data_IF_815621036295
#
_entry.id   IF_815621036295
#
_cell.length_a   1.000
_cell.length_b   1.000
_cell.length_c   1.000
_cell.angle_alpha   90.00
_cell.angle_beta   90.00
_cell.angle_gamma   90.00
#
_symmetry.space_group_name_H-M   'P 1'
#
loop_
_entity.id
_entity.type
_entity.pdbx_description
1 polymer ?
#
# COMPACT_ATOMS: atom_id res chain seq x y z
N UNK A 1 18.20 5.11 -40.35
CA UNK A 1 17.83 5.86 -39.13
C UNK A 1 17.43 4.92 -38.00
N UNK A 2 18.21 4.89 -37.20
CA UNK A 2 18.30 3.88 -35.74
C UNK A 2 17.05 3.72 -35.27
N UNK A 3 16.76 2.65 -35.38
CA UNK A 3 15.05 1.80 -34.63
C UNK A 3 15.22 2.20 -33.25
N UNK A 4 14.15 3.28 -32.96
CA UNK A 4 14.63 2.88 -31.44
C UNK A 4 13.53 1.38 -30.77
N UNK A 5 13.91 1.24 -29.30
CA UNK A 5 12.74 0.26 -28.80
C UNK A 5 11.36 0.66 -28.58
N UNK A 6 10.37 0.71 -28.73
CA UNK A 6 9.26 0.36 -28.91
C UNK A 6 8.68 -0.25 -27.10
N UNK A 7 8.25 0.15 -26.33
CA UNK A 7 7.38 -0.56 -25.05
C UNK A 7 6.27 -1.25 -25.83
N UNK A 8 6.23 -2.54 -25.10
CA UNK A 8 5.01 -3.36 -25.52
C UNK A 8 3.85 -2.75 -25.45
N UNK A 9 3.19 -1.58 -24.73
CA UNK A 9 1.86 -1.20 -24.33
C UNK A 9 1.94 -0.32 -25.74
N UNK A 10 3.01 0.42 -25.79
CA UNK A 10 2.46 1.60 -27.30
C UNK A 10 2.80 0.71 -28.56
N UNK A 11 3.29 -0.69 -28.92
CA UNK A 11 3.05 -1.42 -29.71
C UNK A 11 1.83 -1.84 -30.22
N UNK A 12 0.96 -2.59 -28.65
CA UNK A 12 0.05 -2.87 -29.06
C UNK A 12 -1.71 -1.67 -29.28
N UNK A 13 -0.95 -0.16 -29.66
CA UNK A 13 -1.88 0.80 -29.78
C UNK A 13 -1.23 1.58 -31.44
N UNK A 14 -0.46 1.05 -32.06
CA UNK A 14 0.42 1.80 -33.30
C UNK A 14 -0.95 0.47 -34.15
N UNK A 15 -0.22 1.26 -35.41
CA UNK A 15 -1.38 0.92 -36.38
C UNK A 15 -0.17 0.33 -37.43
N UNK A 16 -0.61 -0.88 -37.67
CA UNK A 16 0.25 -1.72 -38.75
C UNK A 16 1.18 -1.23 -39.55
N UNK A 17 2.37 -1.44 -40.73
CA UNK A 17 2.83 -0.65 -41.60
C UNK A 17 4.23 -0.83 -41.10
N UNK A 18 5.04 -0.59 -39.62
CA UNK A 18 6.00 0.14 -39.13
C UNK A 18 6.69 -0.70 -38.72
N UNK A 19 8.43 -0.40 -39.32
CA UNK A 19 9.44 -1.51 -38.74
C UNK A 19 9.50 -1.05 -37.06
N UNK A 20 9.73 -2.41 -36.10
CA UNK A 20 9.54 -1.82 -34.79
C UNK A 20 10.78 -2.52 -34.55
N UNK A 21 11.05 -2.39 -33.15
CA UNK A 21 12.26 -2.91 -32.10
C UNK A 21 11.64 -3.26 -31.06
N UNK A 22 11.52 -4.13 -30.51
CA UNK A 22 10.64 -4.65 -29.12
C UNK A 22 11.72 -5.63 -28.33
N UNK A 23 11.67 -5.51 -26.94
CA UNK A 23 12.40 -6.02 -26.27
C UNK A 23 11.78 -6.34 -25.07
N UNK A 24 12.34 -7.70 -24.94
CA UNK A 24 11.59 -8.58 -23.22
C UNK A 24 11.79 -10.02 -23.25
N UNK A 25 10.94 -10.13 -22.14
CA UNK A 25 10.82 -11.72 -21.68
C UNK A 25 9.69 -12.64 -22.19
N UNK A 26 10.68 -13.66 -22.61
CA UNK A 26 8.94 -14.75 -23.61
C UNK A 26 8.49 -15.09 -22.14
N UNK A 27 7.08 -15.55 -22.45
CA UNK A 27 6.05 -15.90 -21.92
C UNK A 27 5.66 -17.01 -22.38
N UNK A 28 5.48 -17.80 -23.79
CA UNK A 28 5.25 -18.79 -23.76
C UNK A 28 5.64 -18.67 -25.31
N UNK A 29 6.23 -19.59 -25.88
CA UNK A 29 6.61 -20.48 -27.18
C UNK A 29 6.15 -22.05 -27.87
N UNK A 30 5.08 -21.51 -29.03
CA UNK A 30 4.96 -22.77 -29.79
C UNK A 30 5.19 -22.54 -31.24
N UNK A 31 4.54 -23.37 -31.97
CA UNK A 31 5.05 -23.45 -33.37
C UNK A 31 4.59 -24.96 -33.96
N UNK A 32 4.72 -24.72 -35.43
CA UNK A 32 4.74 -25.72 -36.30
C UNK A 32 6.31 -25.89 -37.19
N UNK A 33 6.30 -27.03 -37.98
CA UNK A 33 7.55 -26.83 -38.74
C UNK A 33 7.72 -25.74 -39.17
N UNK A 34 7.35 -24.66 -39.78
CA UNK A 34 7.42 -23.73 -40.16
C UNK A 34 7.39 -22.41 -40.07
N UNK A 35 6.45 -21.70 -38.64
CA UNK A 35 6.48 -20.81 -38.02
C UNK A 35 6.82 -21.52 -36.64
N UNK A 36 7.30 -20.25 -35.67
CA UNK A 36 7.08 -20.17 -34.20
C UNK A 36 6.38 -19.04 -33.99
N UNK A 37 5.68 -19.06 -32.79
CA UNK A 37 4.79 -18.11 -32.11
C UNK A 37 5.78 -17.71 -30.57
N UNK A 38 5.75 -16.31 -30.86
CA UNK A 38 6.34 -16.11 -28.95
C UNK A 38 5.84 -14.97 -29.17
N UNK A 39 4.88 -15.31 -27.48
CA UNK A 39 4.45 -13.96 -26.81
C UNK A 39 5.36 -13.50 -25.66
N UNK A 40 5.82 -12.09 -26.54
CA UNK A 40 6.71 -11.23 -25.77
C UNK A 40 6.18 -10.15 -24.66
N UNK A 41 7.13 -9.99 -23.52
CA UNK A 41 6.13 -8.97 -22.75
C UNK A 41 7.50 -8.32 -21.89
N UNK A 42 7.46 -7.17 -21.66
CA UNK A 42 8.32 -6.18 -21.16
C UNK A 42 7.59 -5.32 -20.21
N UNK A 43 6.83 -5.94 -19.43
CA UNK A 43 6.48 -5.08 -18.26
C UNK A 43 5.49 -4.15 -18.41
N UNK A 44 5.31 -3.61 -19.25
CA UNK A 44 4.75 -2.12 -19.41
C UNK A 44 3.25 -2.56 -19.46
N UNK A 45 2.79 -3.69 -19.86
CA UNK A 45 1.48 -3.82 -19.69
C UNK A 45 1.25 -5.38 -18.86
N UNK A 46 -0.16 -6.08 -19.43
CA UNK A 46 -0.55 -7.01 -18.61
C UNK A 46 -0.55 -8.05 -20.05
N UNK A 47 -0.78 -7.57 -21.09
CA UNK A 47 -0.70 -7.88 -22.75
C UNK A 47 0.43 -8.45 -22.92
N UNK A 48 0.24 -9.34 -23.91
CA UNK A 48 2.02 -9.64 -24.47
C UNK A 48 1.67 -9.15 -25.74
N UNK A 49 2.88 -8.53 -26.54
CA UNK A 49 2.51 -8.90 -28.45
C UNK A 49 3.44 -9.74 -28.93
N UNK A 50 2.63 -10.68 -29.72
CA UNK A 50 2.49 -11.42 -30.65
C UNK A 50 3.77 -11.62 -31.55
N UNK A 51 4.99 -11.97 -31.60
CA UNK A 51 6.22 -12.26 -32.70
C UNK A 51 6.00 -13.64 -33.28
N UNK A 52 6.09 -13.22 -34.49
CA UNK A 52 5.92 -14.70 -35.63
C UNK A 52 7.09 -14.44 -36.40
N UNK A 53 7.82 -15.67 -36.17
CA UNK A 53 9.01 -16.22 -36.77
C UNK A 53 8.90 -17.04 -37.52
N UNK A 54 9.41 -17.05 -38.93
CA UNK A 54 9.29 -18.00 -40.30
C UNK A 54 10.28 -18.70 -40.26
N UNK A 55 10.99 -20.08 -39.68
CA UNK A 55 11.62 -21.10 -39.74
C UNK A 55 12.29 -21.44 -40.70
N UNK A 56 13.95 -20.91 -40.65
CA UNK A 56 15.34 -21.84 -41.63
C UNK A 56 16.07 -21.83 -40.67
N UNK A 57 17.37 -22.30 -41.40
CA UNK A 57 18.18 -23.05 -40.35
C UNK A 57 19.33 -22.11 -39.69
N UNK A 58 19.29 -20.52 -39.52
CA UNK A 58 19.57 -19.70 -38.77
C UNK A 58 18.42 -19.34 -37.48
N UNK A 59 17.19 -19.19 -38.10
CA UNK A 59 16.17 -18.55 -36.81
C UNK A 59 15.63 -20.31 -36.24
N UNK A 60 16.13 -21.05 -36.63
CA UNK A 60 16.02 -22.72 -35.70
C UNK A 60 16.76 -22.64 -35.02
N UNK A 61 18.63 -22.54 -35.13
CA UNK A 61 19.74 -22.54 -33.97
C UNK A 61 19.11 -21.83 -32.88
N UNK A 62 18.61 -20.25 -33.23
CA UNK A 62 18.14 -19.18 -32.45
C UNK A 62 17.06 -19.26 -31.87
N UNK A 63 16.00 -20.50 -32.21
CA UNK A 63 14.65 -20.40 -30.97
C UNK A 63 14.87 -21.78 -30.54
N UNK A 64 15.95 -22.86 -30.41
CA UNK A 64 16.79 -23.46 -29.69
C UNK A 64 17.13 -23.68 -28.36
N UNK A 65 17.59 -21.78 -28.28
CA UNK A 65 17.63 -21.36 -27.44
C UNK A 65 17.15 -20.64 -26.33
N UNK A 66 15.97 -20.45 -27.46
CA UNK A 66 14.36 -19.29 -27.15
C UNK A 66 13.85 -20.51 -25.66
N UNK A 67 14.14 -20.16 -24.77
CA UNK A 67 12.55 -20.87 -23.75
C UNK A 67 11.89 -20.11 -22.93
N UNK A 68 10.92 -20.22 -22.24
CA UNK A 68 10.22 -19.31 -21.45
C UNK A 68 11.34 -18.98 -20.16
N UNK A 69 10.91 -17.17 -20.20
CA UNK A 69 11.82 -16.72 -19.23
C UNK A 69 13.26 -16.13 -20.11
N UNK A 70 13.36 -16.54 -21.59
CA UNK A 70 14.23 -15.91 -21.97
C UNK A 70 14.29 -14.37 -22.31
N UNK A 71 15.02 -13.58 -22.17
CA UNK A 71 15.05 -11.99 -23.06
C UNK A 71 16.02 -11.88 -23.87
N UNK A 72 14.61 -11.76 -24.99
CA UNK A 72 14.84 -11.24 -26.42
C UNK A 72 15.00 -10.06 -26.80
N UNK A 73 15.57 -9.67 -27.92
CA UNK A 73 15.09 -8.39 -28.97
C UNK A 73 14.37 -8.90 -30.10
N UNK A 74 13.48 -7.85 -30.52
CA UNK A 74 12.93 -8.75 -31.75
C UNK A 74 12.68 -7.35 -32.65
N UNK A 75 13.57 -7.22 -33.99
CA UNK A 75 13.20 -6.53 -35.11
C UNK A 75 12.46 -7.10 -36.24
N UNK A 76 11.36 -6.45 -36.69
CA UNK A 76 10.64 -6.90 -37.50
C UNK A 76 9.31 -5.62 -37.68
N UNK A 77 8.69 -6.17 -38.51
CA UNK A 77 7.48 -5.93 -39.26
C UNK A 77 6.12 -5.40 -38.38
N UNK A 78 5.58 -4.87 -37.96
CA UNK A 78 4.31 -4.53 -36.83
C UNK A 78 3.09 -4.82 -38.39
N UNK A 79 2.53 -5.91 -37.88
CA UNK A 79 1.06 -6.54 -38.79
C UNK A 79 -0.10 -6.44 -38.49
N UNK A 80 -0.91 -6.31 -38.99
CA UNK A 80 -2.32 -7.10 -38.53
C UNK A 80 -2.44 -8.17 -38.25
N UNK A 81 -2.99 -8.43 -36.68
CA UNK A 81 -2.92 -10.05 -36.91
C UNK A 81 -3.72 -10.59 -37.19
N UNK A 82 -3.85 -11.95 -38.22
CA UNK A 82 -4.56 -13.02 -38.55
C UNK A 82 -5.35 -13.61 -37.01
N UNK A 83 -4.79 -13.39 -35.75
CA UNK A 83 -5.59 -14.29 -35.32
C UNK A 83 -6.13 -13.54 -33.80
N UNK A 84 -7.12 -14.25 -33.10
CA UNK A 84 -8.04 -13.82 -32.73
C UNK A 84 -7.34 -13.16 -31.01
N UNK A 85 -7.37 -11.74 -30.65
CA UNK A 85 -7.34 -11.28 -28.85
C UNK A 85 -6.51 -10.56 -29.74
N UNK A 86 -5.44 -10.15 -30.28
CA UNK A 86 -4.99 -8.94 -30.65
C UNK A 86 -5.36 -8.12 -31.88
N UNK A 87 -4.77 -6.91 -32.00
CA UNK A 87 -4.63 -6.42 -33.14
C UNK A 87 -3.58 -6.25 -34.15
N UNK A 88 -2.74 -6.72 -33.61
CA UNK A 88 -0.92 -6.10 -34.10
C UNK A 88 -0.25 -7.46 -33.87
N UNK A 89 0.51 -7.96 -34.38
CA UNK A 89 1.82 -8.36 -33.90
C UNK A 89 3.35 -8.39 -34.95
N UNK A 90 4.31 -9.04 -34.60
CA UNK A 90 5.29 -8.30 -35.12
C UNK A 90 5.82 -9.64 -36.07
N UNK A 91 5.80 -9.35 -37.29
CA UNK A 91 6.92 -10.35 -38.47
C UNK A 91 8.43 -10.45 -37.99
N UNK A 92 9.02 -11.23 -37.30
CA UNK A 92 10.57 -11.02 -37.01
C UNK A 92 10.98 -11.18 -38.32
N UNK A 93 12.46 -10.05 -38.72
CA UNK A 93 13.31 -10.05 -39.40
C UNK A 93 14.55 -10.20 -39.03
N UNK A 94 14.99 -9.93 -37.74
CA UNK A 94 15.88 -10.14 -36.47
C UNK A 94 15.65 -10.58 -35.26
N UNK A 95 16.22 -11.34 -34.75
CA UNK A 95 16.20 -11.87 -33.34
C UNK A 95 17.71 -11.72 -32.60
N UNK A 96 17.80 -11.18 -31.12
CA UNK A 96 18.81 -11.32 -30.81
C UNK A 96 18.65 -11.56 -29.03
N UNK A 97 19.14 -12.93 -28.73
CA UNK A 97 19.19 -13.14 -27.42
C UNK A 97 20.06 -12.59 -26.30
N UNK A 98 19.88 -11.92 -25.35
CA UNK A 98 20.00 -11.34 -24.79
C UNK A 98 20.42 -11.80 -23.14
N UNK A 99 19.87 -13.09 -23.03
CA UNK A 99 20.14 -14.12 -21.60
C UNK A 99 18.86 -15.31 -22.10
N UNK A 100 19.76 -16.28 -22.65
CA UNK A 100 19.07 -17.57 -22.14
C UNK A 100 18.26 -18.08 -21.14
N UNK A 101 17.40 -18.84 -20.51
CA UNK A 101 16.85 -19.49 -19.48
C UNK A 101 16.50 -20.77 -19.60
N UNK A 102 17.29 -22.19 -18.34
CA UNK A 102 17.32 -23.22 -18.59
C UNK A 102 15.59 -23.13 -17.89
N UNK A 103 14.92 -23.79 -18.44
CA UNK A 103 13.17 -24.32 -18.95
C UNK A 103 13.27 -25.73 -17.40
N UNK A 104 14.25 -26.19 -17.29
CA UNK A 104 14.59 -27.02 -16.30
C UNK A 104 14.62 -26.70 -14.66
N UNK A 105 15.31 -25.22 -14.60
CA UNK A 105 15.46 -24.70 -13.25
C UNK A 105 14.45 -23.38 -13.39
N UNK A 106 13.61 -22.76 -14.27
CA UNK A 106 13.25 -21.89 -14.04
C UNK A 106 12.36 -21.22 -12.74
N UNK A 107 11.57 -21.36 -11.84
CA UNK A 107 11.01 -21.40 -10.90
C UNK A 107 9.40 -21.33 -11.12
N UNK A 108 8.77 -20.07 -12.46
CA UNK A 108 8.01 -20.04 -12.78
C UNK A 108 7.39 -20.57 -14.01
N UNK A 109 6.76 -21.71 -13.64
CA UNK A 109 6.23 -22.87 -14.57
C UNK A 109 5.05 -22.44 -15.03
N UNK A 110 4.05 -23.47 -15.77
CA UNK A 110 3.01 -22.78 -16.93
C UNK A 110 1.76 -23.79 -15.68
N UNK A 111 2.20 -23.52 -14.69
CA UNK A 111 1.08 -24.44 -13.67
C UNK A 111 0.89 -23.33 -12.68
N UNK A 112 -0.14 -23.41 -12.83
CA UNK A 112 -0.28 -22.21 -11.43
C UNK A 112 0.28 -22.46 -10.63
N UNK A 113 0.71 -21.40 -9.99
CA UNK A 113 1.54 -21.62 -8.89
C UNK A 113 1.19 -20.74 -7.43
N UNK A 114 1.33 -21.57 -6.28
CA UNK A 114 0.19 -21.35 -4.97
C UNK A 114 1.20 -19.65 -4.46
N UNK A 115 0.23 -18.85 -3.94
CA UNK A 115 0.78 -17.34 -3.57
C UNK A 115 2.25 -17.77 -2.11
N UNK A 116 1.76 -18.90 -1.52
CA UNK A 116 3.00 -19.18 -0.53
C UNK A 116 4.51 -19.61 -0.87
N UNK A 117 4.12 -20.70 -2.02
CA UNK A 117 5.46 -20.46 -2.97
C UNK A 117 5.96 -19.43 -3.50
N UNK A 118 5.58 -18.31 -3.94
CA UNK A 118 5.46 -17.22 -4.99
C UNK A 118 6.43 -16.34 -3.97
N UNK A 119 5.94 -16.78 -2.93
CA UNK A 119 6.62 -15.41 -1.69
C UNK A 119 7.95 -15.86 -1.30
N UNK A 120 8.28 -17.75 -1.58
CA UNK A 120 9.48 -17.46 -1.32
C UNK A 120 10.42 -17.21 -2.22
N UNK A 121 9.93 -17.32 -3.50
CA UNK A 121 10.82 -16.63 -4.78
C UNK A 121 10.48 -15.48 -4.83
N UNK A 122 10.23 -14.32 -4.06
CA UNK A 122 10.01 -12.93 -3.82
C UNK A 122 10.47 -12.05 -5.19
N UNK A 123 11.66 -12.27 -5.55
CA UNK A 123 12.86 -11.57 -6.42
C UNK A 123 12.33 -12.14 -7.73
N UNK A 124 11.67 -13.04 -8.03
CA UNK A 124 10.95 -13.78 -9.16
C UNK A 124 9.57 -13.52 -9.17
N UNK A 125 8.71 -13.50 -8.12
CA UNK A 125 7.30 -13.24 -8.64
C UNK A 125 6.95 -12.24 -9.27
N UNK A 126 7.93 -11.11 -9.87
CA UNK A 126 7.48 -9.90 -10.69
C UNK A 126 7.16 -10.27 -11.51
N UNK A 127 7.61 -11.05 -12.32
CA UNK A 127 7.85 -11.99 -13.52
C UNK A 127 5.92 -12.79 -13.81
N UNK A 128 5.70 -13.05 -13.25
CA UNK A 128 4.32 -13.12 -13.49
C UNK A 128 3.18 -12.46 -13.21
N UNK A 129 2.18 -12.49 -13.97
CA UNK A 129 1.16 -11.46 -14.52
C UNK A 129 0.36 -10.75 -13.23
N UNK A 130 0.30 -11.79 -12.69
CA UNK A 130 -0.41 -11.22 -11.22
C UNK A 130 0.76 -10.31 -10.62
N UNK A 131 2.06 -10.40 -9.96
CA UNK A 131 2.23 -9.55 -9.45
C UNK A 131 3.02 -8.29 -10.58
N UNK A 132 3.44 -8.46 -11.83
CA UNK A 132 3.02 -7.32 -12.75
C UNK A 132 1.82 -6.24 -12.56
N UNK A 133 0.49 -7.20 -12.72
CA UNK A 133 -0.28 -6.01 -12.75
C UNK A 133 -0.16 -5.43 -11.22
N UNK A 134 -0.05 -6.21 -9.74
CA UNK A 134 -0.12 -5.64 -8.13
C UNK A 134 1.13 -4.17 -8.42
N UNK A 135 1.86 -4.55 -8.86
CA UNK A 135 2.97 -4.28 -9.03
C UNK A 135 3.03 -2.43 -9.68
N UNK A 136 2.31 -2.76 -11.12
CA UNK A 136 2.05 -1.31 -11.76
C UNK A 136 0.58 -0.56 -11.04
N UNK A 137 0.14 -1.36 -10.15
CA UNK A 137 -1.21 -0.50 -9.72
C UNK A 137 -0.54 0.25 -8.57
N UNK A 138 0.31 -0.67 -7.54
CA UNK A 138 1.08 -0.20 -6.63
C UNK A 138 1.82 1.28 -7.29
N UNK A 139 2.82 1.33 -8.28
CA UNK A 139 3.00 2.43 -8.88
C UNK A 139 2.43 3.74 -9.24
N UNK A 140 1.26 3.40 -9.59
CA UNK A 140 0.42 4.37 -10.73
C UNK A 140 -0.44 4.75 -9.31
N UNK A 141 -0.89 4.28 -8.02
CA UNK A 141 -1.49 4.73 -6.88
C UNK A 141 -0.49 5.23 -6.07
N UNK A 142 0.77 5.03 -6.01
CA UNK A 142 2.53 6.33 -5.62
C UNK A 142 1.79 7.31 -6.07
N UNK A 143 1.74 7.31 -7.63
CA UNK A 143 1.51 8.27 -8.59
C UNK A 143 0.37 9.48 -8.03
N UNK A 144 -0.98 9.05 -7.88
CA UNK A 144 -1.76 9.63 -8.04
C UNK A 144 -2.13 9.84 -6.49
N UNK A 145 -1.44 9.31 -5.63
CA UNK A 145 -1.26 9.95 -4.42
C UNK A 145 -0.27 11.30 -4.56
N UNK A 146 1.00 11.30 -4.85
CA UNK A 146 1.28 12.66 -4.84
C UNK A 146 1.09 13.52 -5.91
N UNK A 147 0.00 13.48 -7.05
CA UNK A 147 -1.15 14.20 -8.08
C UNK A 147 -2.26 14.82 -7.29
N UNK A 148 -2.59 13.87 -6.58
CA UNK A 148 -4.00 14.38 -5.81
C UNK A 148 -3.37 15.66 -4.87
N UNK A 149 -2.58 15.27 -3.66
CA UNK A 149 -2.05 16.55 -2.43
C UNK A 149 -1.01 17.41 -3.43
N UNK A 150 -0.59 17.66 -4.24
CA UNK A 150 0.05 18.44 -4.70
C UNK A 150 -1.01 19.41 -5.53
N UNK A 151 -2.26 18.73 -6.56
CA UNK A 151 -3.44 19.68 -6.55
C UNK A 151 -4.00 20.63 -5.90
N UNK A 152 -4.32 19.95 -4.76
CA UNK A 152 -4.55 20.84 -3.47
C UNK A 152 -3.91 21.84 -2.95
N UNK A 153 -2.59 21.89 -3.16
CA UNK A 153 -1.66 22.55 -2.72
C UNK A 153 -0.73 22.56 -1.15
N UNK A 154 -1.13 20.96 -1.07
CA UNK A 154 -0.14 20.23 -0.27
C UNK A 154 1.49 20.45 -0.09
N UNK A 155 1.57 20.58 0.81
CA UNK A 155 3.16 20.27 0.72
C UNK A 155 3.89 18.77 1.34
N UNK A 156 4.26 18.29 0.39
CA UNK A 156 4.92 16.38 0.89
C UNK A 156 6.24 17.32 1.64
N UNK A 157 6.58 16.89 2.72
CA UNK A 157 7.11 16.65 3.92
C UNK A 157 7.82 15.39 4.30
N UNK A 158 9.39 14.80 4.24
CA UNK A 158 10.28 13.78 4.48
C UNK A 158 10.31 14.02 5.96
N UNK A 159 9.63 13.28 6.82
CA UNK A 159 9.38 13.06 7.95
C UNK A 159 11.12 11.92 8.51
N UNK A 160 12.13 11.78 9.57
CA UNK A 160 12.96 11.00 9.92
C UNK A 160 12.46 9.54 10.01
N UNK A 161 12.93 8.99 9.89
CA UNK A 161 12.94 7.15 9.93
C UNK A 161 13.23 6.83 11.13
N UNK A 162 14.53 7.72 11.69
CA UNK A 162 15.47 7.12 12.57
C UNK A 162 14.57 8.01 14.06
N UNK A 163 14.00 7.84 15.04
CA UNK A 163 13.38 8.91 15.60
C UNK A 163 13.51 8.03 17.28
N UNK A 164 14.00 9.32 18.42
CA UNK A 164 14.15 8.69 19.47
C UNK A 164 12.90 9.20 20.44
N UNK A 165 11.43 9.35 19.92
CA UNK A 165 10.57 9.74 20.04
C UNK A 165 9.42 8.55 19.92
N UNK A 166 8.62 7.81 20.82
CA UNK A 166 7.24 7.02 20.15
C UNK A 166 5.64 7.65 20.61
N UNK A 167 5.30 7.79 18.51
CA UNK A 167 4.14 8.56 18.67
C UNK A 167 2.94 7.41 19.22
N UNK A 168 3.12 6.80 19.14
CA UNK A 168 1.93 5.76 19.62
C UNK A 168 1.73 5.23 21.16
N UNK A 169 3.21 5.71 21.84
CA UNK A 169 3.31 5.22 23.59
C UNK A 169 2.95 3.70 23.48
N UNK A 170 2.72 2.96 22.68
CA UNK A 170 2.92 1.09 22.72
C UNK A 170 3.61 0.86 22.03
N UNK A 171 4.74 1.13 21.67
CA UNK A 171 5.56 0.63 20.76
C UNK A 171 6.49 -0.42 20.87
N UNK A 172 6.46 -1.16 20.10
CA UNK A 172 6.86 -2.49 19.64
C UNK A 172 8.01 -1.64 18.76
N UNK A 173 9.06 -0.86 18.99
CA UNK A 173 9.96 -0.37 17.94
C UNK A 173 10.82 -1.38 17.71
N UNK A 174 10.99 -1.07 16.34
CA UNK A 174 12.76 -1.90 16.08
C UNK A 174 13.71 -0.45 16.19
N UNK A 175 14.78 -1.03 17.37
CA UNK A 175 15.91 -0.46 18.22
C UNK A 175 16.43 -0.21 16.69
N UNK A 176 17.42 0.96 16.91
CA UNK A 176 18.21 1.22 16.07
C UNK A 176 19.56 1.62 16.87
N UNK A 177 20.42 1.20 16.29
CA UNK A 177 21.92 0.84 17.33
C UNK A 177 23.57 0.59 16.42
N UNK A 178 24.34 1.30 16.55
CA UNK A 178 25.81 1.01 16.59
C UNK A 178 26.68 0.29 17.41
N UNK A 179 26.17 0.06 18.95
CA UNK A 179 26.78 -1.11 20.03
C UNK A 179 26.87 -1.97 19.46
N UNK A 180 28.24 -2.47 20.01
CA UNK A 180 28.46 -4.09 19.82
C UNK A 180 27.85 -4.64 20.60
N UNK A 181 26.75 -5.60 20.35
CA UNK A 181 25.48 -6.34 20.77
C UNK A 181 26.46 -7.42 21.72
N UNK A 182 27.51 -7.99 21.69
CA UNK A 182 28.66 -8.74 22.14
C UNK A 182 28.78 -8.18 23.59
N UNK A 183 29.45 -6.59 23.29
CA UNK A 183 30.28 -5.97 24.44
C UNK A 183 29.14 -4.60 24.59
N UNK A 184 28.32 -4.75 24.95
CA UNK A 184 27.27 -3.32 25.36
C UNK A 184 28.02 -2.46 26.45
N UNK A 185 27.86 -1.34 26.23
CA UNK A 185 28.38 -0.87 27.44
C UNK A 185 27.65 -0.18 28.57
N UNK A 186 27.64 -0.43 29.54
CA UNK A 186 26.94 -0.21 30.75
C UNK A 186 26.78 0.80 31.36
N UNK A 187 25.64 1.49 32.10
CA UNK A 187 25.91 3.19 32.57
C UNK A 187 25.77 2.48 34.16
N UNK A 188 26.08 3.31 35.12
CA UNK A 188 26.01 3.03 36.32
C UNK A 188 25.33 1.95 37.19
N UNK A 189 23.75 1.83 36.68
CA UNK A 189 22.66 1.30 36.75
C UNK A 189 23.17 -0.66 36.11
N UNK A 190 23.99 -0.83 35.60
CA UNK A 190 23.88 -1.69 35.04
C UNK A 190 22.72 -2.09 33.49
N UNK A 191 22.47 -1.05 32.96
CA UNK A 191 21.75 -0.94 31.80
C UNK A 191 22.48 -0.56 30.38
N UNK A 192 21.95 -0.48 29.60
CA UNK A 192 22.76 -0.27 28.39
C UNK A 192 22.95 0.96 28.08
N UNK A 193 24.45 1.73 27.95
CA UNK A 193 24.63 3.28 28.16
C UNK A 193 24.41 3.92 26.89
N UNK A 194 23.51 4.15 26.24
CA UNK A 194 23.24 4.64 24.66
C UNK A 194 24.07 6.28 25.02
N UNK A 195 24.04 6.56 25.84
CA UNK A 195 25.46 7.99 25.47
C UNK A 195 26.41 7.72 24.71
N UNK A 196 26.92 6.42 24.99
CA UNK A 196 27.83 5.54 23.30
C UNK A 196 27.29 5.22 22.58
N UNK A 197 26.29 5.55 22.15
CA UNK A 197 25.35 4.92 20.80
C UNK A 197 25.59 6.21 20.25
N UNK A 198 25.68 6.22 18.78
CA UNK A 198 25.78 7.10 17.68
C UNK A 198 24.99 8.22 18.05
N UNK A 199 24.04 8.08 18.18
CA UNK A 199 22.95 9.22 18.77
C UNK A 199 23.11 9.87 19.80
N UNK A 200 23.75 9.03 20.85
CA UNK A 200 23.93 9.34 21.94
C UNK A 200 22.67 9.39 22.96
N UNK A 201 21.90 8.55 22.46
CA UNK A 201 20.44 8.31 23.05
C UNK A 201 20.00 6.90 22.42
N UNK A 202 19.07 6.09 23.08
CA UNK A 202 18.47 5.28 22.37
C UNK A 202 17.67 5.59 21.27
N UNK A 203 17.10 5.13 20.09
CA UNK A 203 16.91 5.54 19.02
C UNK A 203 16.24 4.10 18.44
N UNK A 204 14.92 4.38 17.32
CA UNK A 204 14.44 3.16 16.89
C UNK A 204 13.66 3.57 15.24
N UNK A 205 13.54 2.58 14.89
CA UNK A 205 12.51 2.85 13.94
C UNK A 205 11.35 3.95 13.61
N UNK A 206 10.73 4.72 13.17
CA UNK A 206 9.55 5.44 13.20
C UNK A 206 8.30 4.02 13.17
N UNK A 207 7.03 4.30 13.91
CA UNK A 207 5.80 3.72 13.44
C UNK A 207 4.72 4.65 12.97
N UNK A 208 5.38 6.33 12.46
CA UNK A 208 4.32 6.97 11.99
C UNK A 208 5.36 8.72 11.96
N UNK A 209 5.33 9.11 10.79
CA UNK A 209 5.58 10.50 10.67
C UNK A 209 4.49 11.80 11.05
N UNK A 210 3.86 11.53 11.89
CA UNK A 210 2.54 12.59 12.13
C UNK A 210 3.07 13.29 13.40
N UNK A 211 3.59 13.30 14.33
CA UNK A 211 4.06 14.59 15.06
C UNK A 211 5.00 15.01 14.62
N UNK A 212 6.01 15.17 13.91
CA UNK A 212 6.85 15.74 12.58
C UNK A 212 6.22 16.27 12.14
N UNK A 213 4.90 15.85 11.26
CA UNK A 213 3.65 15.95 10.24
C UNK A 213 2.79 17.19 11.03
N UNK A 214 2.37 17.47 12.38
CA UNK A 214 1.84 18.77 12.89
C UNK A 214 3.01 19.88 13.23
N UNK A 215 4.72 19.77 13.13
CA UNK A 215 4.96 20.87 12.96
C UNK A 215 4.82 20.95 11.77
N UNK A 216 5.15 20.37 10.99
CA UNK A 216 5.06 20.88 9.40
C UNK A 216 3.68 21.82 9.43
N UNK A 217 2.74 21.04 9.58
CA UNK A 217 1.14 21.83 9.55
C UNK A 217 1.13 23.05 9.93
N UNK A 218 1.59 23.39 11.44
CA UNK A 218 1.84 24.46 11.87
C UNK A 218 2.65 25.79 12.03
N UNK A 219 3.36 25.17 10.49
CA UNK A 219 3.95 26.43 9.61
C UNK A 219 3.20 26.70 8.44
N UNK A 220 3.05 25.34 7.75
CA UNK A 220 2.75 25.51 6.12
C UNK A 220 1.43 25.11 5.51
N UNK A 221 0.40 25.53 6.84
CA UNK A 221 -0.87 24.96 6.70
C UNK A 221 -1.06 23.75 6.16
N UNK A 222 -1.29 23.11 4.99
CA UNK A 222 -1.51 21.65 4.96
C UNK A 222 -0.19 21.12 4.29
N UNK A 223 0.05 20.02 5.44
CA UNK A 223 0.99 19.01 4.39
C UNK A 223 0.67 17.25 4.32
N UNK A 224 1.49 16.78 3.57
CA UNK A 224 1.64 15.22 3.71
C UNK A 224 2.77 14.46 3.68
N UNK A 225 2.97 13.47 4.91
CA UNK A 225 4.30 12.20 4.49
C UNK A 225 3.18 11.20 3.62
N UNK A 226 4.78 10.61 2.80
CA UNK A 226 4.73 9.36 2.27
C UNK A 226 5.37 8.75 2.19
N UNK A 227 5.77 7.54 3.42
CA UNK A 227 6.92 7.26 3.40
C UNK A 227 7.16 5.89 4.26
N UNK A 228 7.89 5.36 4.40
CA UNK A 228 8.13 3.80 5.53
C UNK A 228 7.66 3.62 6.84
N UNK A 229 6.76 3.28 7.67
CA UNK A 229 6.85 2.38 9.01
C UNK A 229 7.42 1.49 9.08
N UNK A 230 7.23 1.63 10.76
CA UNK A 230 7.43 0.35 11.02
C UNK A 230 7.27 -0.25 12.73
N UNK A 231 7.02 -1.18 12.90
CA UNK A 231 6.11 -1.87 13.69
C UNK A 231 6.70 -3.21 13.94
N UNK A 232 7.51 -3.33 15.01
CA UNK A 232 8.09 -4.68 15.40
C UNK A 232 6.99 -5.43 16.41
N UNK A 233 5.66 -5.65 15.90
CA UNK A 233 4.33 -6.60 16.34
C UNK A 233 4.73 -7.79 15.87
N UNK A 234 4.76 -8.63 17.08
CA UNK A 234 4.99 -10.53 16.85
C UNK A 234 3.63 -11.08 15.87
N UNK A 235 3.24 -10.50 14.91
CA UNK A 235 1.76 -10.77 14.27
C UNK A 235 1.57 -11.26 13.13
N UNK A 236 1.14 -12.04 13.04
CA UNK A 236 1.14 -13.23 11.69
C UNK A 236 0.05 -13.58 10.80
N UNK A 237 -0.82 -12.29 10.72
CA UNK A 237 -1.92 -12.13 10.25
C UNK A 237 -2.00 -11.65 8.77
N UNK A 238 -3.11 -12.02 7.90
CA UNK A 238 -2.71 -11.18 6.61
C UNK A 238 -2.86 -10.02 6.08
N UNK A 239 -3.11 -9.11 7.09
CA UNK A 239 -2.79 -7.56 7.28
C UNK A 239 -2.37 -7.07 8.12
N UNK A 240 -0.99 -7.57 8.51
CA UNK A 240 0.55 -7.73 9.33
C UNK A 240 1.64 -6.82 8.32
N UNK A 241 2.68 -6.27 8.46
CA UNK A 241 3.78 -5.88 8.32
C UNK A 241 4.80 -5.56 8.88
N UNK A 242 5.79 -5.94 8.98
CA UNK A 242 6.52 -5.14 9.85
C UNK A 242 7.56 -3.80 9.32
N UNK A 243 7.13 -3.41 8.27
CA UNK A 243 7.65 -2.70 6.93
C UNK A 243 6.40 -2.58 6.50
N UNK A 244 5.77 -1.03 6.11
CA UNK A 244 5.21 -1.05 4.99
C UNK A 244 4.84 1.07 5.13
N UNK A 245 4.06 1.26 4.29
CA UNK A 245 3.80 2.89 3.89
C UNK A 245 2.87 3.68 4.78
N UNK A 246 3.32 4.89 4.93
CA UNK A 246 1.31 5.24 5.49
C UNK A 246 1.82 6.84 4.56
N UNK A 247 0.98 6.85 4.28
CA UNK A 247 0.35 8.32 3.85
C UNK A 247 -0.68 9.34 5.24
N UNK A 248 0.18 10.35 5.45
CA UNK A 248 -0.37 11.35 6.51
C UNK A 248 -0.57 12.38 6.42
N UNK A 249 -1.42 12.49 5.86
CA UNK A 249 -1.98 14.85 5.88
C UNK A 249 -1.93 15.23 7.43
N UNK A 250 -1.40 16.28 7.22
CA UNK A 250 -2.10 17.07 8.54
C UNK A 250 -2.03 18.41 7.88
N UNK A 251 -3.33 18.59 8.61
CA UNK A 251 -3.93 20.04 8.18
C UNK A 251 -4.02 21.37 9.19
N UNK A 252 -4.00 22.36 9.12
CA UNK A 252 -4.03 23.34 10.03
C UNK A 252 -5.05 24.06 9.77
N UNK A 253 -6.19 24.60 10.67
CA UNK A 253 -7.38 25.09 10.69
C UNK A 253 -8.42 23.82 9.98
N UNK A 254 -8.45 22.64 10.27
CA UNK A 254 -9.33 21.73 10.23
C UNK A 254 -9.94 21.06 11.36
N UNK A 255 -11.04 20.98 11.05
CA UNK A 255 -11.74 20.11 12.34
C UNK A 255 -12.12 18.97 12.03
N UNK A 256 -12.92 18.09 12.29
CA UNK A 256 -12.76 16.29 12.60
C UNK A 256 -14.02 16.29 11.14
N UNK A 257 -14.76 17.32 11.00
CA UNK A 257 -15.69 17.10 9.90
C UNK A 257 -14.96 17.57 8.94
N UNK A 258 -14.22 18.49 8.78
CA UNK A 258 -13.16 18.79 7.43
C UNK A 258 -11.79 17.64 6.93
N UNK A 259 -11.64 16.86 8.34
CA UNK A 259 -11.03 15.78 8.63
C UNK A 259 -11.39 14.39 7.33
N UNK A 260 -12.71 14.00 7.56
CA UNK A 260 -13.59 13.73 7.42
C UNK A 260 -13.96 13.34 5.85
N UNK A 261 -14.16 14.47 5.15
CA UNK A 261 -14.61 15.09 4.28
C UNK A 261 -13.31 15.02 3.04
N UNK A 262 -12.36 15.19 3.72
CA UNK A 262 -11.20 15.22 3.15
C UNK A 262 -10.67 13.49 2.69
N UNK A 263 -10.73 12.81 3.57
CA UNK A 263 -10.49 10.70 3.81
C UNK A 263 -11.08 10.84 2.68
N UNK A 264 -12.72 10.98 2.91
CA UNK A 264 -13.98 10.74 1.75
C UNK A 264 -13.22 10.71 0.01
N UNK A 265 -13.18 12.32 -0.24
CA UNK A 265 -12.80 12.59 -1.39
C UNK A 265 -11.21 12.22 -2.02
N UNK A 266 -10.44 11.76 -1.03
CA UNK A 266 -8.87 11.68 -1.24
C UNK A 266 -9.54 9.95 -1.77
N UNK A 267 -10.20 8.92 -0.91
CA UNK A 267 -10.07 8.09 -1.34
C UNK A 267 -10.98 7.56 -2.49
N UNK A 268 -11.72 8.26 -2.65
CA UNK A 268 -12.95 8.45 -4.13
C UNK A 268 -11.92 8.70 -5.19
N UNK A 269 -11.06 9.31 -5.07
CA UNK A 269 -9.94 10.30 -6.40
C UNK A 269 -9.19 8.73 -6.69
N UNK A 270 -8.65 8.14 -5.48
CA UNK A 270 -7.95 7.33 -5.71
C UNK A 270 -8.55 6.10 -6.26
N UNK A 271 -9.53 5.69 -6.05
CA UNK A 271 -10.41 4.16 -6.43
C UNK A 271 -10.59 4.84 -7.92
N UNK A 272 -10.96 6.15 -8.19
CA UNK A 272 -11.53 6.27 -9.21
C UNK A 272 -10.12 6.56 -10.36
N UNK A 273 -9.20 7.14 -9.88
CA UNK A 273 -7.92 6.82 -10.54
C UNK A 273 -7.44 5.55 -10.89
N UNK A 274 -7.64 4.77 -10.31
CA UNK A 274 -6.70 3.30 -10.54
C UNK A 274 -8.46 2.69 -11.45
N UNK A 275 -9.14 2.86 -11.48
CA UNK A 275 -10.20 2.26 -12.41
C UNK A 275 -9.96 2.67 -13.87
N UNK A 276 -9.48 4.44 -13.84
CA UNK A 276 -9.31 5.28 -15.23
C UNK A 276 -8.13 4.76 -15.84
N UNK A 277 -7.32 4.22 -15.20
CA UNK A 277 -5.76 4.40 -15.51
C UNK A 277 -4.99 3.16 -15.58
N UNK A 278 -5.67 1.74 -14.82
CA UNK A 278 -5.20 0.63 -14.86
C UNK A 278 -6.09 -0.47 -14.83
N UNK A 279 -7.56 -0.04 -15.55
CA UNK A 279 -8.38 -1.26 -15.88
C UNK A 279 -7.63 -2.34 -16.39
N UNK A 280 -6.98 -2.21 -17.12
CA UNK A 280 -6.61 -4.12 -17.81
C UNK A 280 -5.98 -4.65 -16.75
N UNK A 281 -5.31 -3.85 -15.46
CA UNK A 281 -4.80 -5.01 -14.57
C UNK A 281 -5.64 -5.01 -13.58
N UNK A 282 -6.81 -3.98 -13.28
CA UNK A 282 -7.97 -4.29 -12.32
C UNK A 282 -8.73 -5.53 -12.70
N UNK A 283 -9.10 -5.12 -14.56
CA UNK A 283 -9.97 -6.27 -14.79
C UNK A 283 -9.78 -7.76 -15.26
N UNK A 284 -8.10 -7.87 -15.24
CA UNK A 284 -7.35 -9.28 -14.99
C UNK A 284 -7.36 -9.85 -13.07
N UNK A 285 -7.44 -8.82 -12.34
CA UNK A 285 -7.39 -9.20 -10.91
C UNK A 285 -8.65 -9.68 -10.93
N UNK A 286 -9.51 -8.85 -11.16
CA UNK A 286 -11.51 -9.28 -11.23
C UNK A 286 -11.50 -10.71 -11.44
N UNK A 287 -11.24 -11.06 -12.71
CA UNK A 287 -11.35 -11.99 -13.68
C UNK A 287 -10.63 -13.47 -12.84
N UNK A 288 -9.26 -13.29 -11.89
CA UNK A 288 -9.08 -14.20 -11.58
C UNK A 288 -8.63 -14.31 -10.45
N UNK A 289 -9.59 -13.81 -9.70
CA UNK A 289 -9.35 -13.35 -8.15
C UNK A 289 -10.44 -13.17 -7.28
N UNK A 290 -10.88 -11.78 -7.81
CA UNK A 290 -12.39 -11.41 -6.88
C UNK A 290 -13.38 -10.61 -7.77
N UNK A 291 -14.49 -11.26 -8.08
CA UNK A 291 -15.67 -11.35 -9.29
C UNK A 291 -15.64 -10.04 -8.65
N UNK A 292 -15.86 -9.96 -7.84
CA UNK A 292 -16.71 -8.52 -7.26
C UNK A 292 -15.83 -7.27 -7.43
N UNK A 293 -14.89 -7.27 -7.80
CA UNK A 293 -13.87 -6.19 -7.56
C UNK A 293 -14.13 -4.99 -8.41
N UNK A 294 -14.78 -4.68 -9.42
CA UNK A 294 -14.77 -3.55 -10.01
C UNK A 294 -16.47 -3.33 -9.66
N UNK A 295 -17.16 -4.00 -9.41
CA UNK A 295 -18.40 -3.38 -8.98
C UNK A 295 -18.21 -3.19 -7.56
N UNK A 296 -17.55 -3.50 -6.84
CA UNK A 296 -16.97 -3.08 -5.64
C UNK A 296 -16.26 -1.59 -5.25
N UNK A 297 -15.51 -1.54 -6.57
CA UNK A 297 -14.70 0.08 -6.54
C UNK A 297 -15.31 1.16 -7.16
N UNK A 298 -16.40 0.86 -8.11
CA UNK A 298 -17.51 2.00 -8.52
C UNK A 298 -18.33 1.79 -7.94
N UNK A 299 -19.11 0.91 -6.72
CA UNK A 299 -19.70 1.31 -5.71
C UNK A 299 -19.25 2.63 -4.56
N UNK A 300 -17.68 2.38 -4.10
CA UNK A 300 -17.35 3.75 -3.50
C UNK A 300 -16.81 4.75 -3.87
N UNK A 301 -17.24 4.57 -5.07
CA UNK A 301 -17.27 5.91 -5.72
C UNK A 301 -18.51 6.80 -6.04
N UNK A 302 -19.22 6.05 -5.96
CA UNK A 302 -20.98 6.36 -5.97
C UNK A 302 -21.65 6.34 -5.01
N UNK A 303 -21.10 6.41 -3.81
CA UNK A 303 -21.76 6.00 -2.49
C UNK A 303 -21.32 7.19 -1.80
N UNK A 304 -21.89 8.02 -0.71
CA UNK A 304 -21.41 9.08 0.66
C UNK A 304 -21.12 8.08 1.48
N UNK A 305 -19.98 7.89 2.24
CA UNK A 305 -19.96 7.05 3.44
C UNK A 305 -21.05 7.57 4.33
N UNK A 306 -20.78 6.91 5.35
CA UNK A 306 -21.42 7.10 6.22
C UNK A 306 -20.98 7.48 7.49
N UNK A 307 -21.58 8.36 8.68
CA UNK A 307 -21.03 9.15 9.78
C UNK A 307 -21.79 8.37 10.45
N UNK A 308 -21.27 7.77 11.76
CA UNK A 308 -21.27 7.05 12.66
C UNK A 308 -20.43 7.46 14.15
N UNK A 309 -21.36 7.95 15.26
CA UNK A 309 -21.02 7.73 16.51
C UNK A 309 -20.79 6.16 16.92
N UNK A 310 -19.28 6.27 17.46
CA UNK A 310 -19.15 4.78 18.36
C UNK A 310 -20.13 4.39 19.07
N UNK A 311 -20.61 5.31 19.95
CA UNK A 311 -21.62 4.83 20.54
C UNK A 311 -23.07 4.19 19.97
N UNK A 312 -23.46 4.48 18.84
CA UNK A 312 -24.70 4.21 17.92
C UNK A 312 -23.93 2.78 16.67
N UNK A 313 -22.65 3.06 16.65
CA UNK A 313 -22.14 1.68 16.16
C UNK A 313 -22.47 0.55 17.35
N UNK A 314 -21.76 0.38 18.41
CA UNK A 314 -21.99 -0.23 19.89
C UNK A 314 -23.64 -0.55 19.94
N UNK A 315 -24.71 0.21 19.72
CA UNK A 315 -25.91 -0.29 19.94
C UNK A 315 -26.42 -0.69 18.65
N UNK A 316 -25.87 -0.95 17.37
CA UNK A 316 -26.33 -1.97 16.46
C UNK A 316 -25.35 -2.98 16.65
N UNK A 317 -24.39 -3.16 17.20
CA UNK A 317 -24.14 -4.63 17.53
C UNK A 317 -24.19 -5.01 18.60
N UNK A 318 -24.55 -4.35 19.06
CA UNK A 318 -25.38 -4.98 20.40
C UNK A 318 -27.41 -5.72 19.92
N UNK A 319 -27.60 -4.99 19.21
CA UNK A 319 -28.93 -5.33 18.81
C UNK A 319 -28.56 -6.44 17.63
N UNK A 320 -27.25 -6.36 16.66
CA UNK A 320 -27.45 -7.40 16.22
C UNK A 320 -27.23 -8.70 16.95
N UNK A 321 -26.44 -9.01 17.94
CA UNK A 321 -26.28 -10.25 18.98
C UNK A 321 -28.02 -10.62 19.15
N UNK A 322 -28.25 -9.54 20.07
CA UNK A 322 -29.96 -9.45 20.44
C UNK A 322 -30.70 -10.50 19.47
N UNK A 323 -31.28 -10.04 17.97
CA UNK A 323 -31.22 -11.28 16.90
C UNK A 323 -30.37 -12.30 16.40
N UNK A 324 -29.44 -12.31 17.00
CA UNK A 324 -28.86 -13.91 16.97
C UNK A 324 -27.54 -14.05 16.24
N UNK A 325 -27.21 -12.80 15.81
CA UNK A 325 -25.31 -12.68 15.37
C UNK A 325 -24.75 -12.97 16.27
N UNK A 326 -23.45 -13.68 16.24
CA UNK A 326 -22.33 -14.12 17.20
C UNK A 326 -21.28 -13.54 16.52
N UNK A 327 -20.57 -13.06 17.50
CA UNK A 327 -19.01 -11.85 17.36
C UNK A 327 -18.24 -13.60 18.57
N UNK A 328 -16.74 -13.69 17.89
CA UNK A 328 -15.90 -13.75 18.36
C UNK A 328 -15.68 -13.22 19.75
N UNK A 329 -15.21 -12.02 19.77
CA UNK A 329 -14.90 -10.70 20.42
C UNK A 329 -16.06 -10.33 21.53
N UNK A 330 -16.03 -9.74 22.82
CA UNK A 330 -17.28 -9.23 23.13
C UNK A 330 -17.39 -8.02 22.17
N UNK A 331 -18.96 -7.34 22.28
CA UNK A 331 -19.06 -6.00 22.11
C UNK A 331 -20.06 -5.09 23.45
N UNK A 332 -19.49 -4.06 24.13
CA UNK A 332 -19.62 -3.26 24.86
C UNK A 332 -19.03 -2.18 24.75
N UNK A 333 -19.57 -1.10 25.17
CA UNK A 333 -19.22 0.60 25.19
C UNK A 333 -17.85 0.66 25.88
N UNK A 334 -16.64 1.30 24.76
CA UNK A 334 -15.36 1.55 25.71
C UNK A 334 -14.49 0.10 25.27
N UNK A 335 -15.35 -1.06 24.33
CA UNK A 335 -14.24 -1.69 23.78
C UNK A 335 -13.52 -1.31 22.11
N UNK A 336 -12.62 -1.65 21.94
CA UNK A 336 -11.51 -1.18 20.67
C UNK A 336 -12.06 -2.78 20.00
N UNK A 337 -12.57 -2.04 18.84
CA UNK A 337 -13.63 -3.16 17.92
C UNK A 337 -12.61 -3.65 17.05
N UNK A 338 -13.15 -5.02 16.72
CA UNK A 338 -12.31 -5.90 15.89
C UNK A 338 -12.36 -6.01 14.93
N UNK A 339 -11.90 -6.54 13.80
CA UNK A 339 -12.20 -6.68 12.30
C UNK A 339 -13.21 -7.30 12.21
N UNK A 340 -13.77 -7.73 13.04
CA UNK A 340 -15.33 -8.87 12.87
C UNK A 340 -16.62 -7.63 12.82
N UNK A 341 -16.07 -6.56 14.13
CA UNK A 341 -17.38 -5.52 14.84
C UNK A 341 -17.48 -4.49 13.17
N UNK A 342 -15.81 -4.25 13.03
CA UNK A 342 -16.03 -3.30 12.11
C UNK A 342 -16.97 -3.82 10.67
N UNK A 343 -16.07 -5.24 10.05
CA UNK A 343 -16.89 -5.54 9.03
C UNK A 343 -18.41 -5.65 8.85
N UNK A 344 -19.66 -5.96 10.31
CA UNK A 344 -20.55 -6.46 10.30
C UNK A 344 -21.17 -4.87 9.59
N UNK A 345 -20.40 -3.70 10.11
CA UNK A 345 -21.55 -2.44 10.08
C UNK A 345 -21.31 -2.27 8.78
N UNK A 346 -19.92 -2.18 7.72
CA UNK A 346 -19.69 -2.01 6.99
C UNK A 346 -20.73 -3.13 6.27
N UNK A 347 -20.15 -4.18 5.99
CA UNK A 347 -20.88 -5.45 4.93
C UNK A 347 -22.11 -5.83 4.91
N UNK A 348 -22.73 -5.87 6.81
CA UNK A 348 -24.10 -6.42 6.96
C UNK A 348 -25.14 -5.41 6.90
N UNK A 349 -24.93 -4.35 8.08
CA UNK A 349 -25.79 -3.12 8.37
C UNK A 349 -25.75 -2.52 7.13
N UNK A 350 -24.81 -1.69 7.09
CA UNK A 350 -24.82 -0.10 6.36
C UNK A 350 -24.52 -0.66 4.60
N UNK A 351 -23.82 -1.37 4.17
CA UNK A 351 -23.60 -1.56 2.94
C UNK A 351 -22.71 -1.16 1.90
N UNK A 352 -21.74 0.07 2.81
CA UNK A 352 -21.28 1.16 2.51
C UNK A 352 -20.04 1.46 3.48
N UNK A 353 -19.21 1.76 2.98
CA UNK A 353 -17.80 2.62 3.72
C UNK A 353 -18.42 3.46 5.08
N UNK A 354 -17.92 3.03 6.07
CA UNK A 354 -18.40 4.00 7.35
C UNK A 354 -17.33 4.85 7.74
N UNK A 355 -17.60 6.00 8.36
CA UNK A 355 -16.41 6.86 8.79
C UNK A 355 -17.10 6.68 10.47
N UNK A 356 -16.28 5.91 11.39
CA UNK A 356 -16.71 5.84 12.74
C UNK A 356 -15.94 6.96 13.57
N UNK A 357 -16.62 7.80 14.16
CA UNK A 357 -15.88 9.00 15.17
C UNK A 357 -16.63 8.83 16.85
N UNK A 358 -16.48 9.62 17.36
CA UNK A 358 -16.48 9.92 19.12
C UNK A 358 -16.11 8.71 19.96
N UNK A 359 -15.29 8.06 19.58
CA UNK A 359 -14.36 6.89 20.46
C UNK A 359 -14.36 7.36 21.68
N UNK A 360 -14.53 6.13 22.82
CA UNK A 360 -13.63 6.66 24.13
C UNK A 360 -12.40 6.77 24.28
N UNK A 361 -12.12 7.90 25.30
CA UNK A 361 -10.58 8.51 25.11
C UNK A 361 -9.76 7.15 26.00
N UNK A 362 -10.06 6.35 26.36
CA UNK A 362 -8.88 5.58 27.25
C UNK A 362 -8.80 4.44 26.18
N UNK A 363 -8.98 4.21 25.03
CA UNK A 363 -8.66 3.01 23.77
C UNK A 363 -7.71 4.06 22.85
N UNK A 364 -7.88 5.40 22.53
CA UNK A 364 -7.42 6.46 21.36
C UNK A 364 -6.15 7.31 22.19
N UNK A 365 -5.53 7.24 21.44
CA UNK A 365 -3.60 8.02 21.56
C UNK A 365 -3.79 9.41 22.53
N UNK A 366 -2.98 9.68 23.13
CA UNK A 366 -2.58 10.93 23.94
C UNK A 366 -2.89 12.42 23.02
N UNK A 367 -2.66 12.67 21.99
CA UNK A 367 -3.00 13.89 20.83
C UNK A 367 -4.29 13.81 20.40
N UNK A 368 -5.36 13.09 20.91
CA UNK A 368 -6.52 13.66 19.80
C UNK A 368 -7.16 14.38 21.09
N UNK A 369 -8.02 14.91 20.36
CA UNK A 369 -8.73 16.19 21.08
C UNK A 369 -10.28 15.47 21.77
N UNK A 370 -10.23 15.53 23.04
CA UNK A 370 -11.45 15.20 24.34
C UNK A 370 -12.68 16.08 23.39
N UNK A 371 -13.69 15.98 23.39
CA UNK A 371 -15.21 15.96 23.51
C UNK A 371 -15.39 16.73 24.68
N UNK A 372 -16.62 17.52 24.72
CA UNK A 372 -17.25 18.42 25.74
C UNK A 372 -17.25 17.10 26.73
N UNK A 373 -17.78 16.16 26.73
CA UNK A 373 -18.21 14.76 27.72
C UNK A 373 -17.20 14.60 28.63
N UNK A 374 -15.77 14.27 28.89
CA UNK A 374 -14.21 14.29 29.04
C UNK A 374 -14.77 12.99 29.12
N UNK A 375 -15.32 11.83 28.03
CA UNK A 375 -15.57 10.95 27.98
C UNK A 375 -14.85 9.68 26.73
N UNK A 376 -14.89 10.82 25.69
CA UNK A 376 -14.64 10.89 23.79
C UNK A 376 -13.87 11.35 23.21
N UNK A 377 -13.20 11.28 22.53
CA UNK A 377 -12.16 11.88 21.56
C UNK A 377 -12.40 12.05 19.84
N UNK A 378 -12.39 13.26 19.76
CA UNK A 378 -12.43 13.73 18.10
C UNK A 378 -11.95 12.84 17.09
N UNK A 379 -11.74 10.93 17.04
CA UNK A 379 -10.94 10.40 16.93
C UNK A 379 -12.01 10.11 15.11
N UNK A 380 -11.20 9.53 14.49
CA UNK A 380 -12.48 8.78 13.28
C UNK A 380 -11.38 7.18 12.60
N UNK A 381 -12.02 6.89 12.54
CA UNK A 381 -11.97 5.51 11.38
C UNK A 381 -12.59 5.28 9.93
N UNK A 382 -11.94 5.16 8.75
CA UNK A 382 -13.15 4.95 7.64
C UNK A 382 -12.54 3.79 7.75
N UNK A 383 -13.75 3.24 7.37
CA UNK A 383 -14.01 1.48 7.40
C UNK A 383 -14.71 1.17 6.28
N UNK A 384 -13.82 0.06 5.47
CA UNK A 384 -14.03 -0.26 3.95
C UNK A 384 -14.12 -2.42 4.45
N UNK A 385 -15.55 -2.43 3.42
CA UNK A 385 -15.96 -4.17 3.05
C UNK A 385 -14.34 -4.71 2.75
N UNK A 386 -14.70 -5.94 3.55
CA UNK A 386 -13.38 -6.55 3.16
C UNK A 386 -11.97 -6.43 4.23
N UNK A 387 -11.92 -4.62 4.40
CA UNK A 387 -10.58 -4.61 4.88
C UNK A 387 -10.76 -4.41 6.36
N UNK A 388 -11.65 -3.64 7.01
CA UNK A 388 -12.21 -2.84 7.73
C UNK A 388 -11.64 -1.91 7.63
N UNK A 389 -10.89 -1.00 8.62
CA UNK A 389 -10.02 -0.39 8.82
C UNK A 389 -8.93 0.44 7.85
N UNK A 390 -9.31 1.05 6.79
CA UNK A 390 -8.10 1.87 6.08
C UNK A 390 -7.43 2.91 6.36
N UNK A 391 -7.94 3.85 6.60
CA UNK A 391 -7.40 5.46 7.68
C UNK A 391 -7.98 5.62 9.17
N UNK A 392 -7.16 5.97 9.88
CA UNK A 392 -7.18 6.61 11.03
C UNK A 392 -6.25 7.91 11.27
N UNK A 393 -7.45 8.55 11.78
CA UNK A 393 -7.20 10.36 12.27
C UNK A 393 -7.71 10.62 13.45
N UNK A 394 -7.63 12.08 13.38
CA UNK A 394 -8.50 12.73 14.67
C UNK A 394 -8.59 14.41 14.42
N UNK A 395 -9.06 14.74 14.86
CA UNK A 395 -8.87 16.33 15.39
C UNK A 395 -7.76 16.40 16.17
N UNK A 396 -6.79 17.22 16.08
CA UNK A 396 -5.40 17.08 17.09
C UNK A 396 -5.82 17.77 18.44
N UNK A 397 -5.43 17.56 20.01
CA UNK A 397 -5.76 18.46 21.00
C UNK A 397 -4.53 20.09 20.82
N UNK A 398 -5.24 20.56 20.40
CA UNK A 398 -4.53 22.02 20.05
C UNK A 398 -4.24 23.25 21.53
N UNK A 399 -4.91 22.93 22.66
CA UNK A 399 -5.14 23.21 24.22
C UNK A 399 -3.57 22.70 24.61
N UNK A 400 -2.77 23.57 25.06
CA UNK A 400 -1.72 23.13 25.61
C UNK A 400 -1.89 22.56 27.66
N UNK A 401 -2.84 23.40 27.99
CA UNK A 401 -3.02 22.32 29.39
C UNK A 401 -3.76 21.44 28.94
N UNK A 402 -4.58 21.11 28.34
CA UNK A 402 -5.61 19.63 27.92
C UNK A 402 -4.31 18.56 27.52
N UNK A 403 -3.92 18.92 26.49
CA UNK A 403 -2.57 18.05 26.37
C UNK A 403 -1.68 17.49 27.14
N UNK A 404 -0.85 18.61 28.11
CA UNK A 404 0.09 18.17 29.46
C UNK A 404 -0.48 17.46 30.05
N UNK A 405 -1.88 17.51 30.58
CA UNK A 405 -2.47 17.03 31.74
C UNK A 405 -3.09 15.66 30.88
N UNK A 406 -3.18 15.28 29.87
CA UNK A 406 -3.21 13.79 28.88
C UNK A 406 -1.82 12.72 28.59
N UNK A 407 -0.76 13.76 28.55
CA UNK A 407 0.49 13.35 28.94
C UNK A 407 1.01 12.29 30.07
N UNK A 408 0.10 13.78 31.18
CA UNK A 408 0.55 13.05 32.51
C UNK A 408 -0.17 11.82 33.08
N UNK A 409 -1.60 11.99 32.67
CA UNK A 409 -2.80 10.36 33.01
C UNK A 409 -1.35 9.66 32.54
N UNK A 410 -1.32 9.50 31.16
CA UNK A 410 -0.68 8.40 31.15
C UNK A 410 0.29 8.16 31.03
N UNK A 411 1.13 8.67 32.10
CA UNK A 411 2.64 8.50 32.46
C UNK A 411 3.48 8.68 31.54
N UNK A 412 3.51 9.28 30.32
CA UNK A 412 4.09 9.57 29.33
C UNK A 412 5.46 10.65 29.74
N UNK A 413 6.68 10.15 29.09
CA UNK A 413 8.30 10.91 29.26
C UNK A 413 8.08 12.33 28.60
N UNK A 414 7.58 13.61 29.32
CA UNK A 414 7.52 14.69 28.64
C UNK A 414 8.91 15.28 28.37
N UNK A 415 9.91 14.50 28.65
CA UNK A 415 11.53 14.87 28.00
C UNK A 415 11.46 15.10 26.87
N UNK A 416 10.61 13.39 26.38
CA UNK A 416 10.99 13.17 24.83
C UNK A 416 9.72 14.17 23.76
N UNK A 417 8.61 14.44 24.48
CA UNK A 417 7.72 15.28 23.79
C UNK A 417 7.65 16.79 24.07
N UNK A 418 8.86 17.42 24.75
CA UNK A 418 8.76 18.79 24.89
C UNK A 418 8.71 19.55 23.59
N UNK A 419 9.56 18.95 22.87
CA UNK A 419 9.41 19.85 21.07
C UNK A 419 8.10 19.48 20.48
N UNK A 420 7.34 18.75 20.88
CA UNK A 420 6.07 18.73 19.97
C UNK A 420 4.63 19.69 21.10
N UNK A 421 5.18 19.43 22.57
CA UNK A 421 4.36 20.29 23.16
C UNK A 421 4.63 21.97 22.33
N UNK A 422 5.77 21.98 22.58
CA UNK A 422 5.62 23.60 21.89
C UNK A 422 5.35 24.25 21.14
N UNK A 423 4.35 23.24 20.15
CA UNK A 423 3.72 24.17 19.35
C UNK A 423 2.10 24.21 19.84
N UNK A 424 2.25 23.78 20.66
CA UNK A 424 1.03 24.59 21.50
C UNK A 424 1.82 25.82 22.45
N UNK A 425 2.54 25.84 22.80
CA UNK A 425 3.36 26.75 23.74
C UNK A 425 3.45 28.09 22.67
N UNK A 426 3.53 27.62 21.86
CA UNK A 426 4.08 29.11 20.34
C UNK A 426 3.41 28.95 18.94
N UNK A 427 2.17 29.63 19.46
CA UNK A 427 0.90 29.99 18.16
C UNK A 427 0.18 28.45 17.98
N UNK A 428 -0.25 28.25 18.81
CA UNK A 428 -1.43 26.37 18.80
C UNK A 428 -2.55 27.10 17.84
N UNK A 429 -2.78 26.17 16.99
CA UNK A 429 -3.94 26.39 16.04
C UNK A 429 -4.72 25.09 15.84
N UNK A 430 -6.06 25.22 15.88
CA UNK A 430 -7.02 23.89 15.34
C UNK A 430 -6.33 23.16 14.46
N UNK A 431 -6.12 22.01 14.08
CA UNK A 431 -5.39 21.08 12.92
C UNK A 431 -6.08 19.83 13.12
N UNK A 432 -5.83 18.97 12.73
CA UNK A 432 -6.27 17.53 11.88
C UNK A 432 -5.44 16.65 10.99
N UNK A 433 -5.75 15.48 11.12
CA UNK A 433 -4.71 14.48 10.10
C UNK A 433 -5.59 13.18 10.01
N UNK A 434 -4.59 12.43 9.29
CA UNK A 434 -5.32 11.27 9.33
C UNK A 434 -4.12 10.04 8.30
N UNK A 435 -3.93 8.93 8.76
CA UNK A 435 -2.64 8.11 8.32
C UNK A 435 -3.56 7.06 7.37
N UNK A 436 -3.38 6.81 6.26
CA UNK A 436 -3.73 5.90 5.55
C UNK A 436 -2.73 4.68 5.03
N UNK A 437 -3.01 3.32 5.63
CA UNK A 437 -1.92 2.25 5.33
C UNK A 437 -1.59 2.01 3.50
N UNK A 438 -1.15 2.47 3.30
CA UNK A 438 -0.91 2.24 0.96
C UNK A 438 -0.88 0.55 0.79
N UNK A 439 -0.41 -0.38 1.87
CA UNK A 439 -0.58 -1.60 1.12
C UNK A 439 -2.40 -2.21 1.64
N UNK A 440 -3.34 -1.26 2.26
CA UNK A 440 -4.28 -1.68 2.61
C UNK A 440 -5.22 -1.08 1.66
N UNK A 441 -4.67 0.02 0.86
CA UNK A 441 -5.60 0.56 -0.37
C UNK A 441 -5.26 0.02 -1.39
N UNK A 442 -3.78 -0.81 -1.28
CA UNK A 442 -3.44 -1.87 -2.73
C UNK A 442 -4.29 -2.70 -2.48
N UNK A 443 -4.46 -3.83 -1.34
CA UNK A 443 -5.81 -5.14 -1.12
C UNK A 443 -6.59 -4.07 -1.58
N UNK A 444 -7.34 -2.70 -0.69
CA UNK A 444 -8.63 -2.94 -1.52
C UNK A 444 -9.22 -2.78 -3.46
N UNK A 445 -7.69 -2.07 -3.82
CA UNK A 445 -7.64 -1.73 -5.28
C UNK A 445 -7.41 -3.21 -6.06
N UNK A 446 -6.70 -3.85 -6.12
CA UNK A 446 -6.35 -4.87 -6.34
C UNK A 446 -7.15 -6.45 -5.91
N UNK A 447 -7.93 -6.63 -5.20
CA UNK A 447 -8.98 -7.81 -4.57
C UNK A 447 -8.00 -8.97 -3.67
N UNK A 448 -6.71 -8.36 -3.60
CA UNK A 448 -6.32 -9.28 -2.72
C UNK A 448 -6.20 -9.68 -1.60
N UNK A 449 -5.43 -10.72 -0.80
CA UNK A 449 -6.26 -11.18 0.34
C UNK A 449 -5.17 -11.27 1.28
N UNK A 450 -3.94 -10.99 1.34
CA UNK A 450 -2.98 -10.80 1.80
C UNK A 450 -1.53 -9.78 1.73
N UNK A 451 -1.64 -8.92 2.33
CA UNK A 451 -0.76 -7.63 2.67
C UNK A 451 0.82 -7.67 2.17
N UNK A 452 1.02 -9.21 2.53
CA UNK A 452 2.46 -9.58 1.45
C UNK A 452 2.63 -9.23 0.49
N UNK A 453 1.04 -9.52 -0.32
CA UNK A 453 0.92 -9.82 -2.33
C UNK A 453 1.23 -8.68 -2.83
N UNK A 454 1.13 -7.37 -1.62
CA UNK A 454 0.41 -6.11 -2.46
C UNK A 454 1.98 -5.28 -2.07
N UNK A 455 3.32 -5.81 -1.51
CA UNK A 455 4.24 -5.25 -1.36
C UNK A 455 5.60 -6.16 -2.25
N UNK A 456 6.48 -5.41 -2.94
CA UNK A 456 7.50 -5.96 -3.45
C UNK A 456 8.22 -7.14 -2.83
N UNK A 457 9.08 -6.55 -1.59
CA UNK A 457 9.65 -7.71 -0.09
C UNK A 457 8.81 -7.40 0.79
N UNK A 458 8.30 -8.62 1.32
CA UNK A 458 7.40 -8.35 2.42
C UNK A 458 8.25 -8.42 3.75
N UNK A 459 7.94 -7.61 4.84
CA UNK A 459 8.61 -8.17 6.27
C UNK A 459 7.85 -8.19 7.26
N UNK A 460 8.44 -9.49 7.77
CA UNK A 460 7.21 -10.14 8.68
C UNK A 460 8.47 -10.93 9.79
N UNK A 461 7.57 -10.94 10.78
CA UNK A 461 8.26 -12.29 11.99
C UNK A 461 9.04 -13.38 11.26
N UNK A 462 10.19 -13.48 11.41
CA UNK A 462 11.17 -14.39 10.92
C UNK A 462 11.09 -14.76 9.21
N UNK A 463 10.60 -13.56 8.67
CA UNK A 463 11.04 -13.11 7.26
C UNK A 463 11.77 -11.73 6.53
N UNK A 464 12.66 -11.91 6.16
CA UNK A 464 13.63 -10.36 5.83
C UNK A 464 14.46 -10.68 4.83
N UNK A 465 14.37 -12.17 3.93
CA UNK A 465 14.36 -12.31 2.68
C UNK A 465 14.82 -11.34 1.46
N UNK A 466 15.78 -11.06 0.35
CA UNK A 466 15.58 -10.22 -0.46
C UNK A 466 15.94 -8.75 0.17
#
# INVERSE_FOLDING_TARGET
MEILRTKVKDLLQMKAGSEVLAKGWVRTKRGNKEIAFIALNDGSTIKNVQVVVDKNEKTEAQLSKISTGACIGVRGQLVESVGSGQAVEIHASELEIFGECDPMRYPLQKKDTSFEYLRTVAHMRPRTNTFGAVLRLRSQMAYAIHEYFHSKGFVYLNTPLITASDCEGAGQMFQVTTLDLNNVPKNKKGQPDFTKDFFGKQTSLTVSGQLEGELGATALGEIYTFGPTFRAENSNTPRHLAEFWMIEPEMAFYDIKDNMDLAEDFIKHLVKYALDNCYDDIQFLNDRYDPELIDRLKSVIGTDFVRLEYTEGIKILEEAIKNGVQFEYPVYWGVDLQSEHERYLVEKHFNKPVILTGYPKDIKAFYMKQNEDGKTVRAMDVLFPKIGEIIGGSEREADLAKLEARIDELQMSRKNLEWYVDTRRFGSCPHSGFGLGFERLLLFVTGMQNIRDVIPFPRTPKNAEY
#
